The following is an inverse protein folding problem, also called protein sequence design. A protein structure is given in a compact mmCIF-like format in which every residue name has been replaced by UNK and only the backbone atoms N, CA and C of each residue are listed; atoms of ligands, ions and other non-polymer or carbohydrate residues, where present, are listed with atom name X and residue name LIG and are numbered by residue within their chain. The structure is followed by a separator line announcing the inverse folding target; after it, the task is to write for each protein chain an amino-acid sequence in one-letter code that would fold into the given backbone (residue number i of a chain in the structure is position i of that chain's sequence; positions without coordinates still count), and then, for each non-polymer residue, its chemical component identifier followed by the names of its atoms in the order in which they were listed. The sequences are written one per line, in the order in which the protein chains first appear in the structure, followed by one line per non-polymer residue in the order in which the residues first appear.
data_IF_832919416590
#
_entry.id   IF_832919416590
#
_cell.length_a   1.000
_cell.length_b   1.000
_cell.length_c   1.000
_cell.angle_alpha   90.00
_cell.angle_beta   90.00
_cell.angle_gamma   90.00
#
_symmetry.space_group_name_H-M   'P 1'
#
loop_
_entity.id
_entity.type
_entity.pdbx_description
1 polymer ?
#
# COMPACT_ATOMS: atom_id res chain seq x y z
N UNK A 1 -15.43 -1.12 -9.53
CA UNK A 1 -15.16 -0.22 -10.63
C UNK A 1 -13.68 0.10 -10.13
N UNK A 2 -12.11 0.10 -10.48
CA UNK A 2 -11.13 0.90 -10.04
C UNK A 2 -11.51 2.36 -10.27
N UNK A 3 -11.18 3.40 -9.37
CA UNK A 3 -11.13 4.50 -9.59
C UNK A 3 -9.60 4.87 -10.35
N UNK A 4 -9.31 5.05 -11.23
CA UNK A 4 -8.15 5.85 -11.85
C UNK A 4 -8.25 7.36 -11.88
N UNK A 5 -7.31 7.91 -11.13
CA UNK A 5 -7.12 9.08 -10.97
C UNK A 5 -5.75 9.60 -11.39
N UNK A 6 -5.44 10.72 -12.37
CA UNK A 6 -4.55 11.20 -12.86
C UNK A 6 -4.37 12.32 -12.11
N UNK A 7 -3.02 12.44 -11.21
CA UNK A 7 -2.56 13.40 -10.27
C UNK A 7 -2.05 14.55 -11.34
N UNK A 8 -2.72 16.03 -11.23
CA UNK A 8 -2.71 16.54 -12.30
C UNK A 8 -1.46 17.59 -12.55
N UNK A 9 -0.52 17.26 -10.76
CA UNK A 9 0.38 18.04 -11.39
C UNK A 9 1.60 17.10 -11.82
N UNK A 10 1.86 16.13 -11.84
CA UNK A 10 3.01 15.30 -11.95
C UNK A 10 2.32 14.07 -13.40
N UNK A 11 1.17 13.67 -13.78
CA UNK A 11 1.49 12.97 -14.66
C UNK A 11 1.10 11.58 -14.60
N UNK A 12 0.63 11.02 -12.88
CA UNK A 12 0.97 9.76 -12.72
C UNK A 12 -0.31 9.47 -12.72
N UNK A 13 -0.21 7.94 -12.75
CA UNK A 13 -1.93 7.70 -12.56
C UNK A 13 -1.94 6.92 -11.37
N UNK A 14 -2.91 7.20 -10.30
CA UNK A 14 -2.98 6.21 -9.45
C UNK A 14 -4.48 5.28 -9.42
N UNK A 15 -4.17 4.14 -8.85
CA UNK A 15 -5.19 3.18 -9.44
C UNK A 15 -6.15 2.89 -7.74
N UNK A 16 -7.05 3.50 -7.17
CA UNK A 16 -8.07 3.04 -6.65
C UNK A 16 -8.71 1.88 -6.43
N UNK A 17 -8.74 0.71 -6.15
CA UNK A 17 -9.71 -0.49 -6.27
C UNK A 17 -10.74 0.28 -5.65
N UNK A 18 -12.36 -0.25 -5.97
CA UNK A 18 -13.21 0.23 -4.88
C UNK A 18 -12.88 -1.22 -3.68
N UNK A 19 -12.98 0.04 -2.57
CA UNK A 19 -12.82 -0.93 -0.94
C UNK A 19 -13.79 -2.18 -1.27
N UNK A 20 -13.32 -3.32 -0.89
CA UNK A 20 -14.11 -4.62 -1.05
C UNK A 20 -15.07 -3.97 0.22
N UNK A 21 -16.14 -4.35 0.53
CA UNK A 21 -16.84 -3.82 1.38
C UNK A 21 -16.30 -4.91 3.24
N UNK A 22 -15.40 -5.66 2.93
CA UNK A 22 -14.62 -6.48 4.26
C UNK A 22 -13.74 -6.04 4.40
N UNK A 23 -12.65 -5.24 3.18
CA UNK A 23 -11.33 -5.08 3.05
C UNK A 23 -10.91 -4.41 4.67
N UNK A 24 -10.28 -5.44 5.58
CA UNK A 24 -9.45 -5.46 6.78
C UNK A 24 -8.02 -4.30 6.79
N UNK A 25 -7.22 -4.83 5.56
CA UNK A 25 -6.12 -4.79 5.37
C UNK A 25 -5.58 -3.99 3.81
N UNK A 26 -5.00 -2.55 3.68
CA UNK A 26 -4.34 -2.63 2.49
C UNK A 26 -3.31 -2.59 2.55
N UNK A 27 -2.11 -2.67 1.60
CA UNK A 27 -1.28 -2.36 0.95
C UNK A 27 -0.92 -1.23 0.06
N UNK A 28 0.01 -0.38 0.33
CA UNK A 28 0.26 1.10 -0.06
C UNK A 28 1.46 1.00 -0.91
N UNK A 29 1.77 1.08 -1.95
CA UNK A 29 3.06 1.72 -2.70
C UNK A 29 3.06 2.99 -2.99
N UNK A 30 3.98 3.61 -2.47
CA UNK A 30 4.71 4.24 -2.96
C UNK A 30 6.01 4.87 -3.43
N UNK A 31 6.33 5.37 -4.69
CA UNK A 31 7.62 6.23 -5.23
C UNK A 31 8.06 7.35 -5.46
N UNK A 32 8.92 8.26 -4.60
CA UNK A 32 9.18 9.31 -4.75
C UNK A 32 8.39 10.35 -3.82
N UNK A 33 7.44 9.83 -2.77
CA UNK A 33 6.81 10.15 -2.00
C UNK A 33 5.50 9.83 -2.66
N UNK A 34 4.99 9.29 -3.54
CA UNK A 34 3.81 9.83 -4.34
C UNK A 34 3.28 7.66 -4.19
N UNK A 35 1.68 8.23 -3.88
CA UNK A 35 0.99 6.69 -4.23
C UNK A 35 1.19 6.67 -5.67
N UNK A 36 1.84 5.01 -5.70
CA UNK A 36 1.36 4.60 -7.24
C UNK A 36 0.71 3.35 -7.41
N UNK A 37 0.11 2.52 -5.82
CA UNK A 37 -0.37 1.31 -5.83
C UNK A 37 -1.17 1.35 -4.61
N UNK A 38 -2.55 1.12 -4.72
CA UNK A 38 -3.33 0.45 -3.33
C UNK A 38 -4.05 -0.53 -3.73
N UNK A 39 -3.98 -1.95 -3.34
CA UNK A 39 -3.97 -3.36 -2.89
C UNK A 39 -5.15 -3.76 -1.85
N UNK A 40 -5.99 -3.66 -2.23
CA UNK A 40 -6.99 -4.30 -0.78
C UNK A 40 -7.14 -5.59 -0.27
N UNK A 41 -7.38 -6.01 1.40
CA UNK A 41 -7.43 -7.49 1.28
C UNK A 41 -8.10 -7.13 2.65
N UNK A 42 -8.73 -8.77 2.76
CA UNK A 42 -9.74 -8.86 3.52
C UNK A 42 -8.95 -10.20 5.12
N UNK A 43 -7.64 -9.89 5.01
CA UNK A 43 -6.87 -10.78 6.07
C UNK A 43 -5.75 -9.79 5.94
N UNK A 44 -5.23 -10.12 7.06
CA UNK A 44 -3.48 -9.35 7.31
C UNK A 44 -2.15 -10.12 6.33
N UNK A 45 -2.84 -12.04 6.60
CA UNK A 45 -1.92 -13.15 5.73
C UNK A 45 -1.86 -12.56 4.38
N UNK A 46 -2.86 -12.58 3.49
CA UNK A 46 -2.88 -12.14 2.46
C UNK A 46 -1.77 -10.99 2.43
N UNK A 47 -2.42 -9.96 3.08
CA UNK A 47 -1.54 -8.81 2.93
C UNK A 47 0.38 -8.65 3.05
N UNK A 48 0.53 -9.35 4.09
CA UNK A 48 1.44 -9.73 3.84
C UNK A 48 2.27 -10.39 2.77
N UNK A 49 1.67 -11.64 2.74
CA UNK A 49 2.17 -12.25 1.56
C UNK A 49 2.45 -11.35 0.02
N UNK A 50 1.61 -10.74 0.02
CA UNK A 50 1.62 -9.70 -1.51
C UNK A 50 2.77 -8.40 -0.75
N UNK A 51 2.43 -7.77 0.62
CA UNK A 51 3.85 -7.09 0.67
C UNK A 51 5.07 -7.71 0.72
N UNK A 52 5.56 -8.92 0.87
CA UNK A 52 6.82 -9.30 0.86
C UNK A 52 7.42 -9.67 -0.65
N UNK A 53 6.04 -10.22 -1.29
CA UNK A 53 6.28 -10.20 -2.84
C UNK A 53 6.61 -8.64 -3.63
N UNK A 54 5.82 -7.73 -3.43
CA UNK A 54 6.15 -6.27 -4.02
C UNK A 54 7.60 -6.29 -3.19
N UNK A 55 8.07 -6.46 -2.32
CA UNK A 55 9.30 -5.61 -1.29
C UNK A 55 10.40 -6.70 -2.30
N UNK A 56 10.47 -7.85 -2.67
CA UNK A 56 11.32 -8.63 -3.11
C UNK A 56 11.74 -7.89 -4.44
N UNK A 57 10.72 -7.76 -5.31
CA UNK A 57 10.44 -7.10 -6.65
C UNK A 57 11.41 -6.01 -7.05
N UNK A 58 11.10 -4.99 -5.92
CA UNK A 58 11.69 -3.56 -5.91
C UNK A 58 13.04 -3.56 -5.19
N UNK A 59 13.49 -5.29 -4.73
CA UNK A 59 14.84 -4.92 -4.10
C UNK A 59 15.19 -4.41 -2.64
N UNK A 60 13.82 -4.26 -2.14
CA UNK A 60 13.96 -3.64 -0.47
C UNK A 60 13.85 -5.00 0.28
N UNK A 61 14.65 -4.88 1.73
CA UNK A 61 14.14 -5.90 2.54
C UNK A 61 13.00 -5.24 3.21
N UNK A 62 12.03 -5.91 3.74
CA UNK A 62 10.95 -5.88 4.04
C UNK A 62 10.56 -5.39 5.03
N UNK A 63 11.98 -4.86 6.22
CA UNK A 63 12.53 -4.31 7.21
C UNK A 63 12.70 -3.41 7.01
N UNK A 64 13.37 -2.90 6.57
CA UNK A 64 13.51 -1.16 5.57
C UNK A 64 12.67 -0.82 4.93
N UNK A 65 11.48 -1.24 4.57
CA UNK A 65 10.19 -0.55 3.77
C UNK A 65 9.94 0.20 5.06
N UNK A 66 9.19 1.21 4.47
CA UNK A 66 8.36 2.35 5.29
C UNK A 66 9.64 3.31 5.72
N UNK A 67 10.81 3.66 4.53
CA UNK A 67 11.11 4.63 4.63
C UNK A 67 11.38 5.33 3.87
N UNK A 68 11.68 6.99 4.06
CA UNK A 68 10.98 7.90 3.24
C UNK A 68 12.34 7.57 1.96
N UNK A 69 11.99 8.11 0.46
CA UNK A 69 12.99 8.59 -0.05
C UNK A 69 13.30 7.86 -1.37
N UNK A 70 12.71 6.44 -1.20
CA UNK A 70 12.82 5.44 -2.19
C UNK A 70 11.33 4.82 -2.67
N UNK A 71 11.57 3.88 -3.17
CA UNK A 71 10.03 2.93 -3.73
C UNK A 71 9.68 2.25 -1.66
N UNK A 72 8.23 2.39 -1.34
CA UNK A 72 8.23 2.79 -0.38
C UNK A 72 6.61 1.80 -0.22
N UNK A 73 6.93 0.52 0.44
CA UNK A 73 5.64 0.07 0.16
C UNK A 73 4.83 -0.49 1.95
N UNK A 74 3.46 -0.20 2.22
CA UNK A 74 3.49 -0.14 3.76
C UNK A 74 1.68 -0.78 3.88
N UNK A 75 1.61 -1.67 5.11
CA UNK A 75 0.71 -2.40 4.57
C UNK A 75 -0.20 -1.44 6.09
N UNK A 76 -1.41 -1.05 5.98
CA UNK A 76 -2.58 -0.34 6.79
C UNK A 76 -3.91 -1.64 7.07
N UNK A 77 -3.84 -0.88 8.56
CA UNK A 77 -5.26 -2.05 9.05
C UNK A 77 -6.34 -0.73 8.79
N UNK A 78 -7.71 -1.38 8.61
CA UNK A 78 -8.83 -0.14 9.04
C UNK A 78 -9.27 -0.50 10.54
N UNK A 79 -9.52 0.37 10.83
CA UNK A 79 -9.88 0.69 12.44
C UNK A 79 -11.41 0.95 12.46
N UNK A 80 -12.16 1.58 13.26
CA UNK A 80 -13.13 2.03 13.41
C UNK A 80 -13.47 2.77 12.28
N UNK A 81 -12.72 3.09 12.21
CA UNK A 81 -13.33 4.77 11.37
C UNK A 81 -12.31 4.88 10.16
N UNK A 82 -10.84 4.58 10.43
CA UNK A 82 -10.04 4.79 9.22
C UNK A 82 -8.98 3.79 9.15
N UNK A 83 -8.44 3.66 7.74
CA UNK A 83 -7.04 2.99 7.65
C UNK A 83 -5.86 3.49 8.85
N UNK A 84 -4.88 2.83 9.43
CA UNK A 84 -4.11 2.95 10.39
C UNK A 84 -2.49 2.17 9.24
N UNK A 85 -1.52 2.82 9.29
CA UNK A 85 -0.13 1.92 9.00
C UNK A 85 0.31 0.97 9.85
N UNK A 86 0.45 -0.26 9.73
CA UNK A 86 0.77 -1.36 10.46
C UNK A 86 2.63 -0.80 11.02
N UNK A 87 3.33 -0.28 11.68
CA UNK A 87 4.89 -0.30 12.19
C UNK A 87 4.57 -1.74 12.36
N UNK A 88 6.35 -2.13 11.88
CA UNK A 88 6.83 -3.69 12.41
C UNK A 88 7.84 -3.43 13.61
N UNK A 89 7.97 -2.17 13.91
CA UNK A 89 9.03 -2.23 15.00
C UNK A 89 8.04 -2.73 16.43
N UNK A 90 8.70 -3.67 16.85
CA UNK A 90 8.99 -4.34 18.31
C UNK A 90 10.29 -4.96 17.94
#
# INVERSE_FOLDING_TARGET
MSKTYIDKETGWIIYEMPKPCDAKYLIVAAEGGKIVEINYFGSFKDAKQVFDEIANDHGCEPETVNKSGYYDVSIWRWTENRYEKIYYYE
#
